data_IF_898679836841
#
_entry.id   IF_898679836841
#
_cell.length_a   1.000
_cell.length_b   1.000
_cell.length_c   1.000
_cell.angle_alpha   90.00
_cell.angle_beta   90.00
_cell.angle_gamma   90.00
#
_symmetry.space_group_name_H-M   'P 1'
#
loop_
_entity.id
_entity.type
_entity.pdbx_description
1 polymer ?
#
# COMPACT_ATOMS: atom_id res chain seq x y z
N UNK A 1 6.22 -18.35 38.43
CA UNK A 1 5.54 -18.64 37.38
C UNK A 1 4.60 -17.88 36.76
N UNK A 2 3.75 -16.90 37.47
CA UNK A 2 3.00 -15.96 37.00
C UNK A 2 3.71 -14.26 36.77
N UNK A 3 4.52 -14.44 37.06
CA UNK A 3 5.30 -13.57 36.61
C UNK A 3 6.20 -13.64 35.17
N UNK A 4 6.65 -15.21 34.57
CA UNK A 4 6.82 -15.12 34.24
C UNK A 4 5.60 -15.10 32.37
N UNK A 5 4.81 -15.63 32.95
CA UNK A 5 3.97 -15.50 31.78
C UNK A 5 3.78 -14.22 31.44
N UNK A 6 2.72 -13.59 32.45
CA UNK A 6 2.96 -11.62 32.44
C UNK A 6 4.05 -11.34 31.20
N UNK A 7 5.17 -11.46 31.72
CA UNK A 7 6.34 -10.88 31.29
C UNK A 7 6.57 -11.43 29.89
N UNK A 8 6.20 -12.64 29.81
CA UNK A 8 6.42 -13.01 28.04
C UNK A 8 5.02 -12.56 27.14
N UNK A 9 4.19 -12.03 27.76
CA UNK A 9 3.06 -11.03 27.15
C UNK A 9 2.92 -9.93 26.83
N UNK A 10 4.14 -9.38 27.69
CA UNK A 10 4.66 -7.62 27.51
C UNK A 10 5.93 -7.88 26.33
N UNK A 11 6.69 -8.90 26.53
CA UNK A 11 7.92 -8.96 25.64
C UNK A 11 7.36 -9.40 24.09
N UNK A 12 6.30 -9.89 24.12
CA UNK A 12 5.73 -10.26 22.57
C UNK A 12 4.83 -9.07 21.99
N UNK A 13 4.36 -8.35 22.46
CA UNK A 13 3.72 -6.93 22.89
C UNK A 13 5.15 -5.97 21.94
N UNK A 14 5.85 -5.85 22.89
CA UNK A 14 7.18 -5.05 22.54
C UNK A 14 7.48 -5.30 21.27
N UNK A 15 8.00 -6.58 20.60
CA UNK A 15 8.62 -7.05 19.78
C UNK A 15 7.44 -6.83 18.49
N UNK A 16 6.14 -6.76 19.15
CA UNK A 16 5.17 -6.75 17.72
C UNK A 16 5.04 -5.52 17.59
N UNK A 17 4.78 -4.13 18.65
CA UNK A 17 5.17 -3.05 18.21
C UNK A 17 6.36 -2.37 17.90
N UNK A 18 7.74 -3.22 17.91
CA UNK A 18 8.65 -2.27 17.18
C UNK A 18 9.12 -2.93 16.00
N UNK A 19 8.28 -4.16 15.43
CA UNK A 19 8.63 -5.00 14.70
C UNK A 19 7.58 -3.83 13.24
N UNK A 20 6.54 -3.29 14.10
CA UNK A 20 5.63 -2.09 13.73
C UNK A 20 6.32 -1.38 13.11
N UNK A 21 6.73 -0.12 14.58
CA UNK A 21 7.95 1.10 13.94
C UNK A 21 8.76 0.60 13.13
N UNK A 22 9.65 -0.18 13.00
CA UNK A 22 10.54 -0.39 12.29
C UNK A 22 10.60 -0.80 10.86
N UNK A 23 9.10 -1.34 10.47
CA UNK A 23 9.08 -1.99 9.26
C UNK A 23 9.63 -1.88 8.52
N UNK A 24 9.62 -0.63 8.06
CA UNK A 24 10.16 -0.07 6.77
C UNK A 24 11.89 -0.12 6.32
N UNK A 25 12.52 -1.21 7.70
CA UNK A 25 13.58 -1.14 7.42
C UNK A 25 13.91 -3.32 7.44
N UNK A 26 12.56 -3.94 7.98
CA UNK A 26 12.59 -4.98 8.04
C UNK A 26 12.14 -6.09 6.55
N UNK A 27 12.85 -6.78 6.39
CA UNK A 27 12.48 -7.44 5.34
C UNK A 27 11.23 -8.75 5.37
N UNK A 28 10.69 -9.28 3.97
CA UNK A 28 9.15 -9.59 4.73
C UNK A 28 9.80 -10.82 5.54
N UNK A 29 10.58 -11.35 5.60
CA UNK A 29 11.32 -12.56 6.45
C UNK A 29 10.98 -12.82 7.47
N UNK A 30 12.55 -11.24 7.41
CA UNK A 30 12.31 -11.01 9.00
C UNK A 30 11.19 -10.22 9.96
N UNK A 31 10.25 -9.54 9.42
CA UNK A 31 8.69 -9.89 10.35
C UNK A 31 7.80 -11.24 10.26
N UNK A 32 8.17 -11.76 9.31
CA UNK A 32 7.36 -13.32 9.77
C UNK A 32 7.93 -14.24 11.01
N UNK A 33 9.02 -14.18 10.65
CA UNK A 33 10.13 -14.82 12.26
C UNK A 33 9.64 -13.51 13.18
N UNK A 34 9.34 -12.44 13.25
CA UNK A 34 9.32 -11.75 14.73
C UNK A 34 7.76 -12.20 15.19
N UNK A 35 6.85 -12.48 14.23
CA UNK A 35 5.31 -13.01 14.31
C UNK A 35 5.77 -14.44 15.12
N UNK A 36 6.69 -14.97 14.27
CA UNK A 36 6.45 -16.44 15.00
C UNK A 36 7.13 -16.31 16.38
N UNK A 37 8.42 -15.63 16.40
CA UNK A 37 8.83 -15.52 17.77
C UNK A 37 7.93 -15.00 18.97
N UNK A 38 7.22 -13.65 18.54
CA UNK A 38 5.89 -12.94 19.52
C UNK A 38 5.00 -14.28 19.57
N UNK A 39 4.38 -15.44 18.45
CA UNK A 39 3.67 -15.66 18.91
C UNK A 39 3.72 -17.20 19.54
N UNK A 40 4.82 -17.79 19.53
CA UNK A 40 5.42 -18.59 20.75
C UNK A 40 5.34 -17.81 22.49
N UNK A 41 5.75 -16.85 22.24
CA UNK A 41 5.76 -15.76 24.02
C UNK A 41 4.51 -15.69 23.89
N UNK A 42 3.48 -15.54 23.36
CA UNK A 42 2.09 -15.44 23.25
C UNK A 42 1.56 -16.87 23.74
N UNK A 43 2.08 -18.12 23.17
CA UNK A 43 1.64 -19.02 23.72
C UNK A 43 2.04 -19.42 25.24
N UNK A 44 3.14 -18.88 25.58
CA UNK A 44 3.95 -19.46 27.24
C UNK A 44 2.84 -18.13 27.86
N UNK A 45 2.35 -16.93 27.51
CA UNK A 45 1.35 -16.18 28.14
C UNK A 45 0.08 -16.58 28.51
N UNK A 46 0.02 -17.87 27.28
CA UNK A 46 -1.85 -18.30 27.84
C UNK A 46 -2.02 -19.35 28.78
N UNK A 47 -0.64 -19.47 29.02
CA UNK A 47 -0.55 -20.45 30.39
C UNK A 47 -0.80 -19.53 32.01
N UNK A 48 -1.24 -18.52 31.66
CA UNK A 48 -1.91 -18.15 33.39
C UNK A 48 -2.76 -19.14 34.09
N UNK A 49 -2.15 -19.24 35.25
CA UNK A 49 -2.83 -20.05 36.07
C UNK A 49 -4.14 -18.96 36.25
N UNK A 50 -5.67 -19.31 36.16
CA UNK A 50 -6.29 -19.32 37.01
C UNK A 50 -7.04 -19.72 38.31
N UNK A 51 -7.59 -18.85 38.87
CA UNK A 51 -7.76 -18.67 40.28
C UNK A 51 -8.54 -20.28 40.56
N UNK A 52 -8.16 -21.39 41.85
CA UNK A 52 -9.17 -22.05 41.61
C UNK A 52 -10.43 -22.32 42.46
N UNK A 53 -11.09 -21.02 42.60
CA UNK A 53 -12.33 -21.15 42.65
C UNK A 53 -13.69 -21.27 41.87
N UNK A 54 -13.00 -21.61 40.59
CA UNK A 54 -14.09 -21.81 39.15
C UNK A 54 -13.71 -23.04 38.87
N UNK A 55 -14.95 -24.01 37.99
CA UNK A 55 -14.93 -25.14 38.10
C UNK A 55 -14.50 -25.71 37.22
N UNK A 56 -14.18 -27.13 36.69
CA UNK A 56 -12.92 -27.43 36.00
C UNK A 56 -13.32 -27.19 34.68
N UNK A 57 -14.57 -27.45 34.10
CA UNK A 57 -15.49 -26.95 32.94
C UNK A 57 -14.71 -25.64 32.38
N UNK A 58 -15.23 -24.56 33.16
CA UNK A 58 -14.65 -22.83 33.50
C UNK A 58 -13.54 -22.62 32.31
N UNK A 59 -12.65 -23.23 33.61
CA UNK A 59 -10.69 -23.51 32.82
C UNK A 59 -10.86 -24.03 32.16
N UNK A 60 -10.81 -25.06 31.20
CA UNK A 60 -10.97 -25.49 30.35
C UNK A 60 -11.37 -24.43 28.81
N UNK A 61 -12.61 -23.97 29.14
CA UNK A 61 -13.33 -22.74 28.25
C UNK A 61 -12.12 -21.79 27.84
N UNK A 62 -11.78 -21.26 29.52
CA UNK A 62 -11.32 -19.91 29.06
C UNK A 62 -9.58 -20.20 28.34
N UNK A 63 -9.06 -21.32 28.67
CA UNK A 63 -7.61 -21.75 27.97
C UNK A 63 -7.68 -21.99 26.76
N UNK A 64 -8.91 -22.51 26.47
CA UNK A 64 -9.17 -22.76 24.85
C UNK A 64 -9.48 -21.09 24.60
N UNK A 65 -10.13 -20.35 25.00
CA UNK A 65 -10.28 -18.95 24.06
C UNK A 65 -9.38 -18.68 24.50
N UNK A 66 -8.60 -18.19 25.46
CA UNK A 66 -6.81 -17.83 24.90
C UNK A 66 -6.17 -18.22 24.33
N UNK A 67 -5.65 -19.56 24.07
CA UNK A 67 -5.15 -19.62 22.89
C UNK A 67 -5.85 -19.30 21.45
N UNK A 68 -6.82 -19.74 21.26
CA UNK A 68 -7.69 -18.94 19.48
C UNK A 68 -7.20 -17.42 19.94
N UNK A 69 -7.39 -16.39 20.59
CA UNK A 69 -7.04 -14.79 20.90
C UNK A 69 -5.85 -15.01 20.58
N UNK A 70 -4.57 -15.78 20.85
CA UNK A 70 -3.21 -15.56 20.45
C UNK A 70 -3.25 -15.48 18.50
N UNK A 71 -4.19 -16.31 18.30
CA UNK A 71 -4.09 -16.44 16.71
C UNK A 71 -4.79 -15.30 15.87
N UNK A 72 -5.33 -14.79 16.69
CA UNK A 72 -6.32 -13.63 16.52
C UNK A 72 -5.35 -12.55 16.55
N UNK A 73 -4.32 -12.45 17.63
CA UNK A 73 -3.59 -11.29 17.83
C UNK A 73 -2.56 -11.19 16.71
N UNK A 74 -1.86 -12.23 16.40
CA UNK A 74 -0.69 -12.54 15.26
C UNK A 74 -1.73 -11.58 13.93
N UNK A 75 -3.07 -12.27 13.45
CA UNK A 75 -4.02 -12.14 12.65
C UNK A 75 -3.95 -10.85 11.98
N UNK A 76 -4.56 -9.78 13.62
CA UNK A 76 -4.96 -8.48 13.62
C UNK A 76 -3.58 -7.71 13.26
N UNK A 77 -2.55 -8.43 13.97
CA UNK A 77 -0.76 -7.43 13.46
C UNK A 77 -0.71 -7.47 12.29
N UNK A 78 -0.28 -8.79 11.86
CA UNK A 78 -0.33 -8.57 10.21
C UNK A 78 -0.85 -8.19 9.32
N UNK A 79 -2.24 -7.67 9.50
CA UNK A 79 -3.34 -6.99 8.72
C UNK A 79 -2.91 -5.72 9.39
N UNK A 80 -2.92 -5.17 10.39
CA UNK A 80 -2.93 -4.06 11.11
C UNK A 80 -0.87 -3.08 9.74
N UNK A 81 -0.38 -4.52 9.41
CA UNK A 81 0.64 -3.77 9.15
C UNK A 81 0.29 -3.63 7.56
N UNK A 82 -0.70 -4.67 7.41
CA UNK A 82 -0.58 -4.46 5.33
C UNK A 82 -2.05 -3.33 5.21
N UNK A 83 -2.50 -2.57 6.24
CA UNK A 83 -3.74 -2.01 5.94
C UNK A 83 -3.29 0.15 6.22
N UNK A 84 -2.33 -0.16 7.40
CA UNK A 84 -1.89 1.27 7.81
C UNK A 84 -0.38 1.33 7.35
N UNK A 85 0.16 0.59 7.61
CA UNK A 85 2.18 0.66 7.66
C UNK A 85 2.04 0.56 6.51
N UNK A 86 1.63 -0.57 5.69
CA UNK A 86 1.96 -0.04 4.02
C UNK A 86 0.91 0.24 3.06
N UNK A 87 0.12 0.55 3.88
CA UNK A 87 -0.80 1.97 2.80
C UNK A 87 -0.78 2.43 1.37
N UNK A 88 0.33 3.29 1.43
CA UNK A 88 1.19 4.09 0.54
C UNK A 88 1.50 3.39 -0.49
N UNK A 89 2.68 2.21 -0.13
CA UNK A 89 3.21 1.49 -0.81
C UNK A 89 1.98 0.59 -1.88
N UNK A 90 1.18 0.16 -1.34
CA UNK A 90 0.15 -0.40 -1.87
C UNK A 90 -0.55 0.34 -2.67
N UNK A 91 -0.60 1.90 -2.54
CA UNK A 91 -2.11 2.44 -3.16
C UNK A 91 -0.90 2.88 -4.40
N UNK A 92 0.65 3.13 -4.61
CA UNK A 92 1.59 3.53 -5.51
C UNK A 92 1.72 2.29 -6.49
N UNK A 93 1.61 1.16 -6.18
CA UNK A 93 2.13 -0.34 -6.33
C UNK A 93 1.58 -0.68 -8.00
N UNK A 94 2.76 -0.56 -9.21
CA UNK A 94 2.41 -1.02 -10.14
C UNK A 94 3.30 -2.05 -10.17
N UNK A 95 2.63 -3.89 -10.87
CA UNK A 95 2.62 -4.47 -10.76
C UNK A 95 2.93 -5.24 -12.60
N UNK A 96 3.82 -5.69 -13.02
CA UNK A 96 3.75 -6.73 -14.52
C UNK A 96 3.12 -7.61 -14.13
N UNK A 97 1.78 -8.35 -15.03
CA UNK A 97 1.39 -9.03 -15.21
C UNK A 97 2.09 -10.36 -15.78
N UNK A 98 2.12 -11.82 -15.96
CA UNK A 98 2.76 -12.36 -16.52
C UNK A 98 2.67 -12.35 -17.97
N UNK A 99 1.77 -11.91 -18.48
CA UNK A 99 1.35 -11.74 -19.80
C UNK A 99 1.77 -9.99 -20.19
N UNK A 100 2.34 -9.42 -19.55
CA UNK A 100 2.87 -8.15 -19.75
C UNK A 100 2.24 -7.17 -18.92
N UNK A 101 0.69 -7.39 -18.83
CA UNK A 101 -0.06 -5.96 -18.51
C UNK A 101 0.84 -5.42 -17.56
N UNK A 102 0.97 -3.92 -17.13
CA UNK A 102 1.27 -3.30 -15.86
C UNK A 102 -0.13 -2.87 -15.17
N UNK A 103 -0.79 -4.13 -14.07
CA UNK A 103 -1.45 -3.63 -13.23
C UNK A 103 -0.94 -2.20 -12.41
N UNK A 104 -1.90 -1.01 -12.20
CA UNK A 104 -1.53 -0.26 -11.07
C UNK A 104 -2.97 0.25 -10.70
N UNK A 105 -3.17 1.08 -9.84
CA UNK A 105 -4.66 1.64 -9.04
C UNK A 105 -5.00 2.04 -10.24
N UNK A 106 -6.62 1.80 -10.29
CA UNK A 106 -7.39 2.01 -11.86
C UNK A 106 -8.12 3.55 -11.39
N UNK A 107 -7.99 3.54 -10.35
CA UNK A 107 -9.16 4.82 -9.41
C UNK A 107 -7.84 6.33 -10.20
N UNK A 108 -6.81 5.80 -10.13
CA UNK A 108 -5.65 7.19 -9.94
C UNK A 108 -6.11 7.11 -11.83
N UNK A 109 -5.64 6.29 -12.58
CA UNK A 109 -6.21 6.63 -13.97
C UNK A 109 -7.74 7.40 -14.00
N UNK A 110 -8.60 6.98 -14.00
CA UNK A 110 -9.95 7.29 -13.91
C UNK A 110 -10.20 9.09 -13.80
N UNK A 111 -9.40 9.40 -12.93
CA UNK A 111 -9.09 10.76 -12.30
C UNK A 111 -8.33 11.75 -13.50
N UNK A 112 -7.20 11.33 -13.77
CA UNK A 112 -6.38 11.74 -15.09
C UNK A 112 -6.90 11.76 -15.96
N UNK A 113 -7.40 10.71 -16.53
CA UNK A 113 -8.37 10.64 -17.81
C UNK A 113 -9.56 11.85 -18.21
N UNK A 114 -9.71 11.90 -16.74
CA UNK A 114 -11.04 13.02 -16.96
C UNK A 114 -11.11 14.40 -17.19
N UNK A 115 -9.95 14.82 -17.31
CA UNK A 115 -8.90 15.84 -17.68
C UNK A 115 -8.74 16.35 -19.07
N UNK A 116 -9.49 16.88 -20.12
CA UNK A 116 -9.17 17.32 -20.84
C UNK A 116 -7.76 18.15 -20.94
N UNK A 117 -6.35 17.64 -21.24
CA UNK A 117 -4.80 18.37 -21.00
C UNK A 117 -5.09 19.16 -22.21
N UNK A 118 -4.16 20.51 -21.98
CA UNK A 118 -3.63 21.54 -22.98
C UNK A 118 -3.29 20.99 -24.04
N UNK A 119 -2.99 21.59 -25.30
CA UNK A 119 -1.87 20.86 -26.38
C UNK A 119 -0.70 21.59 -26.08
N UNK A 120 0.44 20.65 -26.75
CA UNK A 120 1.61 21.55 -27.14
C UNK A 120 1.40 21.60 -28.75
N UNK A 121 2.30 22.67 -28.81
CA UNK A 121 2.82 23.27 -29.90
C UNK A 121 3.67 23.79 -30.37
N UNK A 122 4.30 23.21 -31.57
CA UNK A 122 5.11 24.12 -32.15
C UNK A 122 5.23 25.73 -32.62
N UNK A 123 6.46 26.45 -32.79
CA UNK A 123 6.40 27.85 -33.19
C UNK A 123 5.27 28.25 -34.33
N UNK A 124 5.07 26.96 -35.35
CA UNK A 124 4.42 27.05 -36.58
C UNK A 124 2.69 26.96 -36.19
N UNK A 125 2.68 26.88 -35.11
CA UNK A 125 0.71 26.32 -35.06
C UNK A 125 0.86 24.68 -34.89
N UNK A 126 2.08 23.81 -35.03
CA UNK A 126 1.23 22.49 -35.40
C UNK A 126 1.73 21.88 -34.13
N UNK A 127 0.71 20.57 -33.88
CA UNK A 127 0.47 20.16 -32.98
C UNK A 127 1.41 19.08 -32.27
N UNK A 128 2.21 18.94 -31.18
CA UNK A 128 2.96 18.19 -31.24
C UNK A 128 2.45 17.38 -30.27
N UNK A 129 1.53 17.46 -29.25
CA UNK A 129 0.92 16.43 -28.10
C UNK A 129 -0.39 17.04 -28.18
N UNK A 130 -1.39 16.07 -28.54
CA UNK A 130 -2.87 16.70 -28.92
C UNK A 130 -3.34 15.39 -27.71
N UNK A 131 -4.79 15.89 -27.42
CA UNK A 131 -5.94 15.53 -26.74
C UNK A 131 -7.27 15.22 -27.67
N UNK A 132 -7.59 13.64 -27.72
CA UNK A 132 -8.97 13.22 -28.39
C UNK A 132 -9.82 12.40 -27.07
N UNK A 133 -10.88 13.36 -27.06
CA UNK A 133 -11.97 12.67 -26.15
C UNK A 133 -13.07 11.48 -26.52
N UNK A 134 -12.84 10.20 -26.08
CA UNK A 134 -13.84 9.49 -26.00
C UNK A 134 -14.07 9.22 -25.20
N UNK A 135 -15.81 10.42 -25.34
CA UNK A 135 -16.61 9.93 -23.89
C UNK A 135 -15.99 10.97 -22.69
N UNK A 136 -15.83 10.38 -21.53
CA UNK A 136 -15.34 10.71 -20.74
C UNK A 136 -14.16 10.57 -20.06
N UNK A 137 -12.74 9.99 -21.29
CA UNK A 137 -12.17 9.47 -21.27
C UNK A 137 -11.12 10.27 -22.33
N UNK A 138 -9.83 11.23 -21.71
CA UNK A 138 -9.59 11.72 -22.68
C UNK A 138 -8.20 11.17 -23.23
N UNK A 139 -7.92 10.97 -24.27
CA UNK A 139 -6.19 9.91 -24.39
C UNK A 139 -5.48 10.81 -25.16
N UNK A 140 -3.94 10.78 -24.61
CA UNK A 140 -3.19 11.68 -25.44
C UNK A 140 -2.81 11.15 -26.84
N UNK A 141 -2.70 12.13 -27.60
CA UNK A 141 -2.26 11.56 -28.79
C UNK A 141 -0.60 12.61 -29.33
N UNK A 142 0.21 11.77 -30.05
CA UNK A 142 1.58 12.14 -30.57
C UNK A 142 1.44 12.14 -31.83
N UNK A 143 0.80 13.34 -32.92
CA UNK A 143 0.53 12.81 -34.03
C UNK A 143 1.79 13.08 -34.89
N UNK A 144 3.16 13.66 -34.45
CA UNK A 144 4.62 13.51 -35.19
C UNK A 144 5.20 12.33 -33.98
N UNK A 145 5.79 10.98 -34.19
CA UNK A 145 6.62 10.47 -33.62
C UNK A 145 7.65 11.07 -32.91
N UNK A 146 7.95 11.64 -34.42
CA UNK A 146 9.75 12.46 -33.82
C UNK A 146 9.86 13.36 -33.20
N UNK A 147 8.82 14.55 -33.06
CA UNK A 147 8.47 15.51 -32.13
C UNK A 147 8.12 14.49 -30.38
N UNK A 148 7.99 12.90 -30.66
CA UNK A 148 7.66 12.97 -28.81
C UNK A 148 8.79 12.60 -27.98
N UNK A 149 9.86 12.93 -28.71
CA UNK A 149 10.95 13.12 -27.25
C UNK A 149 11.24 14.46 -26.41
N UNK A 150 10.76 15.51 -27.52
CA UNK A 150 10.64 16.89 -27.10
C UNK A 150 9.41 17.35 -26.25
N UNK A 151 8.17 16.26 -26.66
CA UNK A 151 7.15 16.50 -25.69
C UNK A 151 7.04 15.81 -24.38
N UNK A 152 7.95 14.55 -24.67
CA UNK A 152 8.53 13.57 -23.45
C UNK A 152 6.81 12.65 -23.79
N UNK A 153 6.59 11.97 -22.38
CA UNK A 153 5.40 11.28 -22.42
C UNK A 153 4.46 11.38 -21.78
N UNK A 154 3.12 11.23 -21.43
CA UNK A 154 1.76 11.16 -20.71
C UNK A 154 1.66 9.97 -20.74
N UNK A 155 1.29 8.63 -19.61
CA UNK A 155 1.08 7.47 -19.20
C UNK A 155 0.93 7.27 -17.79
N UNK A 156 -0.59 7.89 -17.53
CA UNK A 156 -0.64 8.26 -16.21
C UNK A 156 -0.86 7.09 -15.25
N UNK A 157 -1.53 5.94 -16.00
CA UNK A 157 -1.68 4.37 -15.63
C UNK A 157 -0.53 3.73 -15.70
N UNK A 158 0.77 3.98 -16.06
CA UNK A 158 1.96 2.83 -16.57
C UNK A 158 3.12 3.38 -16.00
N UNK A 159 3.71 4.93 -17.00
CA UNK A 159 4.89 5.15 -16.31
C UNK A 159 5.05 6.91 -16.28
N UNK A 160 3.84 7.32 -15.95
CA UNK A 160 3.54 8.80 -15.49
C UNK A 160 3.56 10.01 -16.73
N UNK A 161 4.71 10.98 -16.35
CA UNK A 161 4.68 12.10 -17.21
C UNK A 161 6.26 12.57 -17.60
N UNK A 162 6.47 12.86 -18.30
CA UNK A 162 8.10 12.90 -18.87
C UNK A 162 8.35 14.32 -19.73
N UNK A 163 9.41 14.96 -19.93
CA UNK A 163 9.73 16.09 -20.80
C UNK A 163 8.72 17.34 -20.60
N UNK A 164 8.75 17.57 -21.59
CA UNK A 164 7.32 19.31 -21.57
C UNK A 164 6.24 18.56 -20.91
N UNK A 165 5.74 17.43 -20.85
CA UNK A 165 4.53 17.16 -20.50
C UNK A 165 4.55 16.87 -18.88
N UNK A 166 5.92 16.70 -18.28
CA UNK A 166 6.37 17.23 -17.03
C UNK A 166 6.24 18.40 -16.17
N UNK A 167 6.92 19.11 -17.15
CA UNK A 167 7.61 20.19 -16.64
C UNK A 167 6.25 21.38 -16.58
N UNK A 168 5.37 21.12 -17.63
CA UNK A 168 4.34 22.62 -17.75
C UNK A 168 3.04 21.23 -17.48
N UNK A 169 3.18 20.55 -16.65
CA UNK A 169 1.43 19.97 -15.94
C UNK A 169 0.68 20.37 -15.66
N UNK A 170 0.94 21.72 -14.37
CA UNK A 170 -0.08 22.28 -13.75
C UNK A 170 -0.69 23.19 -14.97
N UNK A 171 -0.29 23.66 -16.18
CA UNK A 171 -0.81 24.51 -17.67
C UNK A 171 -1.42 23.62 -18.21
N UNK A 172 -1.15 22.78 -18.26
CA UNK A 172 -1.49 21.38 -19.12
C UNK A 172 -2.88 20.41 -18.34
N UNK A 173 -2.82 21.04 -17.76
CA UNK A 173 -3.90 20.37 -16.65
C UNK A 173 -5.27 21.39 -15.88
N UNK A 174 -4.88 22.21 -16.18
CA UNK A 174 -5.74 23.93 -16.01
C UNK A 174 -5.97 23.98 -14.45
N UNK A 175 -4.34 23.71 -14.05
CA UNK A 175 -4.86 24.15 -12.36
C UNK A 175 -3.83 25.48 -12.29
N UNK A 176 -2.94 25.76 -12.89
CA UNK A 176 -2.26 26.98 -13.52
C UNK A 176 -3.27 28.50 -13.01
N UNK A 177 -4.42 27.83 -13.95
CA UNK A 177 -5.64 29.13 -14.26
C UNK A 177 -6.66 29.20 -13.19
N UNK A 178 -6.10 28.44 -12.20
CA UNK A 178 -7.69 28.51 -10.61
C UNK A 178 -7.21 29.03 -9.83
N UNK A 179 -6.32 30.48 -10.13
CA UNK A 179 -5.98 30.75 -9.05
C UNK A 179 -7.06 32.59 -8.77
#
# INVERSE_FOLDING_TARGET
MQMISALAGFCAFSIIAAALTFSNRLSDNQWLLALCAAWLLLLVASRIRLPQRLPTFNRSLIRTTLVIATVFIVISAQLVRLQIVDSDTTFSRTAVAPDGEILGNPRLGGGELAVQRGEIVDRNGEVIAGTEGEGDVFIRTYPDPATGYVAGYYSPLLYGSAGLEATFNDELTGQAGND
#
